data_IF_619727566737
#
_entry.id   IF_619727566737
#
_cell.length_a   1.000
_cell.length_b   1.000
_cell.length_c   1.000
_cell.angle_alpha   90.00
_cell.angle_beta   90.00
_cell.angle_gamma   90.00
#
_symmetry.space_group_name_H-M   'P 1'
#
loop_
_entity.id
_entity.type
_entity.pdbx_description
1 polymer ?
#
# COMPACT_ATOMS: atom_id res chain seq x y z
N UNK A 1 27.20 3.41 0.81
CA UNK A 1 25.71 3.66 -0.22
C UNK A 1 24.96 2.63 0.70
N UNK A 2 24.52 3.08 1.33
CA UNK A 2 23.08 1.92 2.24
C UNK A 2 22.02 2.15 2.80
N UNK A 3 21.19 2.93 1.94
CA UNK A 3 19.66 3.60 2.35
C UNK A 3 19.13 2.47 3.14
N UNK A 4 18.85 1.93 4.04
CA UNK A 4 18.02 1.51 5.14
C UNK A 4 17.44 2.55 5.51
N UNK A 5 16.13 3.17 4.69
CA UNK A 5 15.52 3.93 5.60
C UNK A 5 14.08 3.11 5.81
N UNK A 6 14.12 2.52 6.86
CA UNK A 6 13.29 1.88 7.77
C UNK A 6 12.62 3.07 8.49
N UNK A 7 11.28 2.83 8.31
CA UNK A 7 10.16 3.35 8.86
C UNK A 7 10.34 5.12 9.05
N UNK A 8 9.54 5.90 8.15
CA UNK A 8 9.21 6.80 8.84
C UNK A 8 7.77 7.53 7.65
N UNK A 9 6.80 7.29 8.49
CA UNK A 9 5.82 8.12 8.23
C UNK A 9 5.78 9.49 7.83
N UNK A 10 5.48 9.35 6.30
CA UNK A 10 6.14 10.78 6.23
C UNK A 10 5.74 10.86 4.10
N UNK A 11 6.68 9.56 3.85
CA UNK A 11 6.76 9.13 2.72
C UNK A 11 5.86 8.09 1.89
N UNK A 12 5.74 8.49 0.88
CA UNK A 12 4.48 7.24 0.38
C UNK A 12 4.86 6.31 0.00
N UNK A 13 4.75 5.16 0.10
CA UNK A 13 5.14 3.93 -0.53
C UNK A 13 6.05 4.37 -2.35
N UNK A 14 6.18 3.09 -2.96
CA UNK A 14 6.57 3.02 -4.10
C UNK A 14 5.24 2.63 -4.70
N UNK A 15 5.27 3.56 -6.26
CA UNK A 15 3.69 2.97 -6.57
C UNK A 15 3.99 2.01 -6.94
N UNK A 16 2.09 1.42 -6.82
CA UNK A 16 1.80 -0.11 -7.65
C UNK A 16 2.64 -1.24 -6.40
N UNK A 17 2.69 -0.63 -5.24
CA UNK A 17 3.72 -1.70 -3.87
C UNK A 17 2.40 -1.79 -3.41
N UNK A 18 2.18 -3.18 -3.13
CA UNK A 18 1.63 -3.94 -1.79
C UNK A 18 2.23 -3.45 -0.29
N UNK A 19 1.69 -2.83 0.55
CA UNK A 19 2.17 -2.73 1.68
C UNK A 19 0.94 -3.00 2.60
N UNK A 20 1.16 -3.47 4.00
CA UNK A 20 0.78 -3.12 5.09
C UNK A 20 -0.13 -1.67 5.45
N UNK A 21 -1.29 -1.83 5.80
CA UNK A 21 -1.77 -0.64 5.94
C UNK A 21 -2.64 -0.86 6.93
N UNK A 22 -2.81 0.46 8.45
CA UNK A 22 -3.71 0.72 9.21
C UNK A 22 -4.76 1.82 9.02
N UNK A 23 -5.93 1.56 8.97
CA UNK A 23 -7.30 1.74 9.40
C UNK A 23 -7.76 2.67 10.24
N UNK A 24 -8.25 3.82 10.56
CA UNK A 24 -8.87 4.37 11.65
C UNK A 24 -9.51 3.38 12.66
N UNK A 25 -10.33 2.49 12.80
CA UNK A 25 -10.92 1.67 13.33
C UNK A 25 -9.68 0.63 13.59
N UNK A 26 -8.37 0.51 13.90
CA UNK A 26 -7.02 -0.30 14.11
C UNK A 26 -7.37 -1.63 13.09
N UNK A 27 -8.04 -1.66 12.12
CA UNK A 27 -7.88 -2.66 11.16
C UNK A 27 -6.96 -2.66 10.27
N UNK A 28 -5.99 -4.00 10.09
CA UNK A 28 -4.91 -4.22 9.19
C UNK A 28 -5.38 -5.14 8.21
N UNK A 29 -4.76 -4.17 7.21
CA UNK A 29 -5.36 -4.90 5.82
C UNK A 29 -4.03 -4.44 4.86
N UNK A 30 -4.04 -5.60 4.03
CA UNK A 30 -3.28 -4.79 2.70
C UNK A 30 -3.58 -3.73 1.72
N UNK A 31 -2.71 -2.92 1.54
CA UNK A 31 -3.12 -1.38 0.71
C UNK A 31 -1.82 -1.40 -0.30
N UNK A 32 -2.18 -0.38 -1.12
CA UNK A 32 -1.46 -0.62 -2.43
C UNK A 32 -1.80 1.14 -3.05
N UNK A 33 -0.18 1.61 -2.96
CA UNK A 33 -0.29 3.05 -3.08
C UNK A 33 -0.72 3.41 -4.61
N UNK A 34 -1.31 4.06 -5.31
CA UNK A 34 -1.42 4.42 -6.72
C UNK A 34 -1.04 6.14 -7.10
N UNK A 35 -0.48 6.40 -6.18
CA UNK A 35 0.33 7.60 -6.31
C UNK A 35 -0.84 9.15 -6.51
N UNK A 36 -1.70 9.00 -6.18
CA UNK A 36 -3.17 9.51 -5.64
C UNK A 36 -3.65 8.82 -4.60
N UNK A 37 -4.33 7.81 -5.19
CA UNK A 37 -5.55 7.20 -3.44
C UNK A 37 -4.82 5.89 -3.16
N UNK A 38 -5.02 5.51 -2.20
CA UNK A 38 -4.57 3.79 -1.74
C UNK A 38 -6.03 2.81 -1.45
N UNK A 39 -5.40 2.01 -2.45
CA UNK A 39 -6.07 0.66 -2.74
C UNK A 39 -6.10 -0.48 -2.30
N UNK A 40 -7.37 -0.97 -1.47
CA UNK A 40 -7.38 -2.66 -1.47
C UNK A 40 -7.96 -3.36 -2.01
N UNK A 41 -8.22 -4.72 -1.80
CA UNK A 41 -8.96 -5.97 -2.29
C UNK A 41 -10.43 -4.92 -2.46
N UNK A 42 -11.01 -4.58 -1.92
CA UNK A 42 -12.29 -4.06 -1.52
C UNK A 42 -12.17 -2.77 -1.82
N UNK A 43 -11.66 -2.21 -2.68
CA UNK A 43 -11.60 -1.01 -3.07
C UNK A 43 -11.07 0.57 -2.57
N UNK A 44 -11.14 1.52 -2.68
CA UNK A 44 -10.45 2.83 -1.97
C UNK A 44 -10.57 2.91 -0.42
N UNK A 45 -9.50 2.78 0.45
CA UNK A 45 -9.65 3.07 1.35
C UNK A 45 -8.31 4.45 1.81
N UNK A 46 -8.75 4.76 3.05
CA UNK A 46 -8.07 6.13 4.14
C UNK A 46 -7.28 5.34 5.27
N UNK A 47 -5.88 5.40 4.51
CA UNK A 47 -5.22 4.41 6.16
C UNK A 47 -4.31 5.63 6.54
N UNK A 48 -4.20 5.52 8.13
CA UNK A 48 -3.81 6.36 9.25
C UNK A 48 -2.04 6.07 9.19
N UNK A 49 -1.31 4.90 8.84
CA UNK A 49 -0.54 4.49 8.42
C UNK A 49 0.17 2.88 8.23
N UNK A 50 0.90 3.53 7.01
CA UNK A 50 1.48 2.09 6.14
C UNK A 50 2.94 1.50 6.74
N UNK A 51 3.22 0.12 6.16
CA UNK A 51 4.31 -0.19 6.72
C UNK A 51 4.68 -1.31 4.83
N UNK A 52 6.01 -0.95 4.56
CA UNK A 52 6.52 -2.16 3.63
C UNK A 52 6.63 -3.31 4.07
N UNK A 53 5.61 -3.60 2.96
CA UNK A 53 5.74 -5.35 3.37
C UNK A 53 7.04 -6.15 2.51
N UNK A 54 7.94 -6.40 2.84
CA UNK A 54 9.23 -6.82 2.09
C UNK A 54 9.12 -8.20 1.45
N UNK A 55 8.02 -8.71 1.35
CA UNK A 55 7.83 -9.59 1.06
C UNK A 55 6.86 -10.13 -0.69
N UNK A 56 7.34 -10.18 -1.75
CA UNK A 56 7.01 -9.75 -2.58
C UNK A 56 5.83 -10.45 -3.30
N UNK A 57 5.61 -11.65 -2.57
CA UNK A 57 4.13 -12.56 -3.27
C UNK A 57 2.77 -12.13 -3.36
N UNK A 58 2.51 -10.98 -2.42
CA UNK A 58 1.05 -10.70 -2.31
C UNK A 58 0.53 -9.51 -3.18
N UNK A 59 1.79 -9.01 -3.95
CA UNK A 59 0.89 -7.74 -4.98
C UNK A 59 -0.41 -8.07 -5.72
N UNK A 60 -0.18 -9.24 -6.58
CA UNK A 60 -0.77 -9.70 -7.61
C UNK A 60 -2.56 -9.83 -7.26
N UNK A 61 -3.08 -9.87 -6.20
CA UNK A 61 -3.70 -10.03 -5.82
C UNK A 61 -4.77 -8.16 -5.96
N UNK A 62 -4.17 -7.10 -5.42
CA UNK A 62 -4.76 -5.91 -5.70
C UNK A 62 -4.37 -5.32 -6.65
N UNK A 63 -3.29 -5.42 -7.48
CA UNK A 63 -3.21 -4.79 -9.22
C UNK A 63 -4.69 -5.04 -10.22
N UNK A 64 -5.70 -6.61 -9.32
CA UNK A 64 -6.55 -7.28 -10.46
C UNK A 64 -7.77 -6.60 -10.12
N UNK A 65 -7.95 -5.76 -9.09
CA UNK A 65 -8.92 -5.15 -9.07
C UNK A 65 -8.81 -2.94 -8.92
N UNK A 66 -8.02 -2.99 -9.11
CA UNK A 66 -7.17 -1.65 -9.41
C UNK A 66 -8.32 -1.19 -11.17
N UNK A 67 -8.95 0.11 -11.20
CA UNK A 67 -9.35 0.11 -12.35
C UNK A 67 -8.60 0.39 -13.59
N UNK A 68 -8.91 0.35 -14.76
CA UNK A 68 -8.06 -0.71 -15.67
C UNK A 68 -7.22 0.93 -16.28
N UNK A 69 -7.44 2.20 -15.79
CA UNK A 69 -6.79 3.54 -16.04
C UNK A 69 -6.00 3.48 -14.72
N UNK A 70 -5.79 2.91 -13.81
CA UNK A 70 -4.52 3.26 -12.65
C UNK A 70 -3.45 1.72 -12.81
N UNK A 71 -4.28 0.40 -13.53
CA UNK A 71 -3.08 -1.02 -13.95
C UNK A 71 -2.19 -1.03 -14.75
#
# INVERSE_FOLDING_TARGET
MSSKEQGQSGTKPELRKAVRVWLEDGTRIHGMWTGTNWWSVKGEIFPVKWELEERPKRTKKISKVLPSELA
#
